data_IF_391557374015
#
_entry.id   IF_391557374015
#
_cell.length_a   1.000
_cell.length_b   1.000
_cell.length_c   1.000
_cell.angle_alpha   90.00
_cell.angle_beta   90.00
_cell.angle_gamma   90.00
#
_symmetry.space_group_name_H-M   'P 1'
#
loop_
_entity.id
_entity.type
_entity.pdbx_description
1 polymer ?
#
# COMPACT_ATOMS: atom_id res chain seq x y z
N UNK A 1 -5.44 -8.20 -11.10
CA UNK A 1 -4.83 -6.99 -9.75
C UNK A 1 -3.88 -7.89 -9.61
N UNK A 2 -2.75 -7.36 -9.46
CA UNK A 2 -1.25 -7.90 -8.88
C UNK A 2 -1.43 -7.59 -7.53
N UNK A 3 -0.71 -8.87 -6.30
CA UNK A 3 -0.96 -8.47 -5.39
C UNK A 3 0.69 -9.03 -4.80
N UNK A 4 0.99 -8.53 -3.63
CA UNK A 4 2.14 -8.64 -3.14
C UNK A 4 1.20 -9.36 -1.35
N UNK A 5 2.39 -10.35 -1.16
CA UNK A 5 1.86 -11.11 0.39
C UNK A 5 2.77 -10.32 1.14
N UNK A 6 2.14 -10.25 2.70
CA UNK A 6 3.00 -9.28 3.62
C UNK A 6 4.63 -10.28 3.97
N UNK A 7 4.63 -11.68 3.50
CA UNK A 7 5.68 -12.16 3.69
C UNK A 7 7.02 -11.41 2.32
N UNK A 8 6.37 -11.57 1.05
CA UNK A 8 7.06 -10.77 0.03
C UNK A 8 7.70 -9.40 0.38
N UNK A 9 6.70 -8.29 0.78
CA UNK A 9 6.94 -6.92 1.27
C UNK A 9 7.97 -7.22 1.98
N UNK A 10 7.65 -7.82 3.64
CA UNK A 10 9.13 -8.09 4.34
C UNK A 10 10.65 -8.12 3.78
N UNK A 11 10.26 -9.59 2.92
CA UNK A 11 11.46 -9.89 1.91
C UNK A 11 12.50 -8.51 1.18
N UNK A 12 11.32 -8.33 0.39
CA UNK A 12 11.55 -6.61 -0.17
C UNK A 12 12.52 -5.48 0.88
N UNK A 13 11.63 -5.44 1.69
CA UNK A 13 12.22 -4.58 3.07
C UNK A 13 13.53 -5.07 3.05
N UNK A 14 13.28 -6.01 3.49
CA UNK A 14 14.81 -7.29 3.96
C UNK A 14 16.54 -6.53 3.19
N UNK A 15 15.74 -6.72 1.94
CA UNK A 15 16.68 -6.89 0.90
C UNK A 15 17.31 -5.29 0.63
N UNK A 16 16.50 -4.46 1.03
CA UNK A 16 16.69 -2.94 0.56
C UNK A 16 15.87 -2.58 -0.73
N UNK A 17 15.35 -3.43 -0.99
CA UNK A 17 14.69 -2.74 -2.38
C UNK A 17 13.89 -1.98 -3.08
N UNK A 18 14.23 -1.16 -4.01
CA UNK A 18 13.91 0.02 -4.34
C UNK A 18 12.35 -0.43 -5.07
N UNK A 19 11.57 0.52 -4.00
CA UNK A 19 10.48 0.48 -4.16
C UNK A 19 9.57 1.68 -3.48
N UNK A 20 8.02 1.88 -3.95
CA UNK A 20 7.66 2.67 -3.25
C UNK A 20 6.19 2.06 -2.65
N UNK A 21 5.99 2.69 -1.26
CA UNK A 21 4.78 1.88 -0.25
C UNK A 21 4.15 2.76 0.11
N UNK A 22 2.74 2.86 -0.20
CA UNK A 22 1.59 4.13 -0.34
C UNK A 22 0.63 3.13 0.76
N UNK A 23 0.09 4.01 1.60
CA UNK A 23 -1.11 3.85 2.71
C UNK A 23 -2.43 5.23 2.54
N UNK A 24 -2.94 4.43 1.59
CA UNK A 24 -4.39 4.96 1.51
C UNK A 24 -5.86 5.15 3.02
N UNK A 25 -5.36 4.53 3.69
CA UNK A 25 -5.74 5.10 4.81
C UNK A 25 -6.49 6.45 5.24
N UNK A 26 -6.91 6.31 6.46
CA UNK A 26 -6.90 8.10 7.05
C UNK A 26 -5.86 8.35 8.14
N UNK A 27 -6.00 9.73 8.02
CA UNK A 27 -4.49 10.12 9.13
C UNK A 27 -4.58 9.55 11.05
N UNK A 28 -6.04 9.25 10.83
CA UNK A 28 -6.00 8.76 12.35
C UNK A 28 -5.86 7.44 12.53
N UNK A 29 -5.99 6.41 11.35
CA UNK A 29 -5.28 4.90 11.58
C UNK A 29 -4.19 4.96 11.10
N UNK A 30 -3.45 5.90 10.46
CA UNK A 30 -1.83 5.92 10.48
C UNK A 30 -1.72 6.49 12.11
N UNK A 31 -1.60 7.11 12.43
CA UNK A 31 -1.54 7.33 13.73
C UNK A 31 -1.28 6.73 15.13
N UNK A 32 -2.46 5.89 14.74
CA UNK A 32 -2.68 4.71 15.49
C UNK A 32 -1.77 3.47 15.28
N UNK A 33 -1.66 3.19 13.92
CA UNK A 33 -0.29 1.91 13.40
C UNK A 33 -0.22 2.42 12.14
N UNK A 34 0.82 2.17 11.83
CA UNK A 34 1.34 1.95 10.52
C UNK A 34 2.90 1.41 10.24
N UNK A 35 2.80 1.52 8.74
CA UNK A 35 4.31 0.82 8.13
C UNK A 35 5.44 1.80 7.87
N UNK A 36 4.94 2.92 8.57
CA UNK A 36 6.08 3.91 7.59
C UNK A 36 6.27 4.31 6.59
N UNK A 37 4.52 4.05 5.70
CA UNK A 37 4.59 4.61 4.20
C UNK A 37 4.13 6.09 4.28
N UNK A 38 4.02 6.19 3.11
CA UNK A 38 3.72 7.39 2.49
C UNK A 38 2.23 7.37 3.12
N UNK A 39 1.81 8.13 3.46
CA UNK A 39 0.17 8.77 3.55
C UNK A 39 -0.62 8.81 2.35
N UNK A 40 -1.22 8.56 1.90
CA UNK A 40 -2.15 9.55 1.02
C UNK A 40 -3.62 8.83 0.57
N UNK A 41 -4.09 9.19 1.18
CA UNK A 41 -5.66 8.93 1.89
C UNK A 41 -6.09 8.69 0.19
N UNK A 42 -7.39 7.64 0.47
CA UNK A 42 -8.23 7.55 -0.73
C UNK A 42 -9.08 8.62 -1.24
N UNK A 43 -9.58 9.16 -0.38
CA UNK A 43 -10.20 10.70 -0.80
C UNK A 43 -9.42 11.65 -1.62
N UNK A 44 -8.20 11.66 -1.61
CA UNK A 44 -7.23 12.42 -2.18
C UNK A 44 -6.02 11.75 -3.02
N UNK A 45 -6.25 10.61 -3.31
CA UNK A 45 -5.21 9.52 -4.27
C UNK A 45 -5.12 10.43 -5.25
N UNK A 46 -6.45 10.68 -6.23
CA UNK A 46 -6.36 10.65 -7.75
C UNK A 46 -6.29 12.11 -7.79
N UNK A 47 -6.20 13.31 -6.81
CA UNK A 47 -5.58 14.48 -6.53
C UNK A 47 -3.90 14.20 -6.46
N UNK A 48 -3.36 13.24 -6.28
CA UNK A 48 -1.68 13.00 -5.94
C UNK A 48 -1.59 11.71 -6.47
N UNK A 49 -1.63 11.87 -7.86
CA UNK A 49 -1.38 10.77 -8.45
C UNK A 49 0.29 10.90 -8.95
N UNK A 50 0.66 12.14 -8.93
CA UNK A 50 1.86 12.95 -9.41
C UNK A 50 2.83 12.36 -8.84
N UNK A 51 2.71 12.15 -7.19
CA UNK A 51 3.56 11.15 -6.35
C UNK A 51 3.50 9.87 -6.23
N UNK A 52 3.06 8.92 -6.72
CA UNK A 52 2.67 7.72 -7.49
C UNK A 52 4.11 7.67 -8.35
N UNK A 53 4.84 6.49 -8.27
CA UNK A 53 5.71 6.24 -9.33
C UNK A 53 5.61 5.66 -10.34
N UNK A 54 6.21 5.82 -11.45
CA UNK A 54 5.59 4.44 -12.75
C UNK A 54 7.35 4.13 -13.29
N UNK A 55 8.47 4.02 -12.87
CA UNK A 55 9.64 3.50 -12.93
C UNK A 55 10.78 2.41 -11.54
N UNK A 56 8.99 2.15 -11.04
CA UNK A 56 9.61 1.38 -9.89
C UNK A 56 8.07 0.41 -9.64
N UNK A 57 8.46 -0.84 -8.64
CA UNK A 57 7.15 -1.03 -7.82
C UNK A 57 7.00 -0.37 -6.96
N UNK A 58 5.00 -0.08 -6.80
CA UNK A 58 4.45 0.63 -6.16
C UNK A 58 3.68 -0.46 -5.44
N UNK A 59 3.40 -0.69 -4.32
CA UNK A 59 3.21 -1.43 -3.04
C UNK A 59 2.14 -0.47 -2.76
N UNK A 60 0.54 -0.60 -2.63
CA UNK A 60 -0.36 -0.35 -2.06
C UNK A 60 -1.20 -0.40 -1.15
N UNK A 61 -1.14 -0.18 -0.09
CA UNK A 61 -2.24 -0.63 1.37
C UNK A 61 -3.18 -0.26 1.85
N UNK A 62 -3.98 -0.47 2.51
CA UNK A 62 -5.02 -0.06 3.71
C UNK A 62 -4.95 -1.07 4.81
N UNK A 63 -6.66 -1.00 5.27
CA UNK A 63 -6.77 -2.04 6.70
C UNK A 63 -6.43 -3.72 6.15
N UNK A 64 -7.50 -3.79 4.65
CA UNK A 64 -7.53 -5.27 4.72
C UNK A 64 -7.23 -5.46 2.87
N UNK A 65 -7.18 -4.64 1.88
CA UNK A 65 -7.19 -4.64 1.05
C UNK A 65 -8.11 -4.11 -0.08
N UNK A 66 -9.05 -3.75 0.60
CA UNK A 66 -10.28 -3.14 0.15
C UNK A 66 -10.01 -1.94 -0.47
N UNK A 67 -9.65 -0.83 0.19
CA UNK A 67 -9.75 0.26 -0.41
C UNK A 67 -8.30 0.80 -1.51
N UNK A 68 -7.31 -0.21 -1.01
CA UNK A 68 -6.36 -0.49 -1.67
C UNK A 68 -6.30 -0.95 -2.83
N UNK A 69 -6.85 -1.46 -3.20
CA UNK A 69 -7.49 -2.20 -4.40
C UNK A 69 -8.26 -1.27 -5.31
N UNK A 70 -9.40 -0.47 -4.53
CA UNK A 70 -10.00 0.69 -5.52
C UNK A 70 -8.99 1.27 -5.24
N UNK A 71 -8.28 1.99 -4.96
CA UNK A 71 -7.38 2.74 -5.79
C UNK A 71 -6.68 2.78 -6.96
N UNK A 72 -5.72 1.24 -6.83
CA UNK A 72 -5.11 0.61 -7.94
C UNK A 72 -5.78 0.89 -9.20
N UNK A 73 -7.48 0.19 -9.12
CA UNK A 73 -8.13 0.19 -10.30
C UNK A 73 -8.85 1.81 -10.71
N UNK A 74 -8.92 2.30 -10.22
CA UNK A 74 -9.67 3.97 -10.37
C UNK A 74 -7.73 4.65 -11.29
N UNK A 75 -6.86 4.48 -10.73
CA UNK A 75 -5.39 4.90 -10.74
C UNK A 75 -5.69 4.05 -12.77
N UNK A 76 -5.60 2.80 -12.48
CA UNK A 76 -5.75 1.92 -13.75
C UNK A 76 -6.57 2.22 -15.17
N UNK A 77 -7.59 2.56 -14.59
CA UNK A 77 -9.17 3.33 -15.86
C UNK A 77 -8.87 4.46 -15.83
N UNK A 78 -8.30 5.63 -15.13
CA UNK A 78 -7.83 6.80 -15.56
C UNK A 78 -6.31 6.91 -16.15
N UNK A 79 -5.90 6.28 -15.94
CA UNK A 79 -3.94 6.69 -16.82
C UNK A 79 -3.60 4.96 -17.23
N UNK A 80 -2.91 5.41 -18.28
CA UNK A 80 -2.16 4.41 -18.81
C UNK A 80 -0.67 4.95 -17.99
N UNK A 81 0.29 3.80 -18.17
CA UNK A 81 1.50 3.91 -17.88
C UNK A 81 1.96 3.16 -16.43
N UNK A 82 0.64 2.40 -15.76
CA UNK A 82 1.18 2.30 -14.43
C UNK A 82 0.60 0.51 -14.00
N UNK A 83 1.60 -0.40 -14.87
CA UNK A 83 1.14 -1.68 -14.59
C UNK A 83 2.44 -1.93 -13.65
N UNK A 84 2.88 -1.42 -12.51
CA UNK A 84 3.79 -1.48 -11.57
C UNK A 84 3.26 -0.94 -10.54
N UNK A 85 1.91 -1.63 -9.93
CA UNK A 85 0.73 -1.12 -8.81
C UNK A 85 0.69 -2.54 -7.95
N UNK A 86 0.89 -2.73 -7.04
CA UNK A 86 0.55 -4.54 -6.53
C UNK A 86 -0.36 -3.90 -5.36
N UNK A 87 -1.02 -4.53 -5.08
CA UNK A 87 -2.22 -4.48 -3.88
C UNK A 87 -1.36 -5.52 -2.54
N UNK A 88 -1.18 -4.66 -1.30
CA UNK A 88 -0.83 -5.18 -0.60
C UNK A 88 -1.78 -6.56 0.04
N UNK A 89 -1.51 -7.75 -0.21
CA UNK A 89 -2.85 -8.95 0.77
C UNK A 89 -2.76 -8.92 1.93
N UNK A 90 -4.45 -8.94 1.86
CA UNK A 90 -4.70 -8.60 3.38
C UNK A 90 -4.15 -7.44 4.62
N UNK A 91 -3.59 -6.48 3.34
CA UNK A 91 -3.28 -5.32 4.36
C UNK A 91 -2.41 -5.23 5.58
N UNK A 92 -2.57 -3.82 6.36
CA UNK A 92 -2.09 -3.75 7.36
C UNK A 92 -2.19 -5.08 8.73
N UNK A 93 -3.65 -5.49 8.94
CA UNK A 93 -4.05 -6.07 9.29
C UNK A 93 -3.53 -7.71 9.25
N UNK A 94 -3.28 -8.25 7.97
CA UNK A 94 -1.91 -9.40 7.47
C UNK A 94 -0.72 -9.40 8.19
N UNK A 95 0.13 -8.18 8.22
CA UNK A 95 0.96 -7.90 8.26
C UNK A 95 1.22 -7.80 9.88
N UNK A 96 0.49 -7.55 10.88
CA UNK A 96 -0.01 -7.48 12.38
C UNK A 96 0.31 -9.26 12.54
N UNK A 97 -1.02 -9.81 12.26
CA UNK A 97 -0.97 -11.46 12.18
C UNK A 97 0.40 -11.98 11.85
N UNK A 98 0.79 -11.82 11.11
CA UNK A 98 1.83 -12.86 10.12
C UNK A 98 3.61 -12.29 10.56
N UNK A 99 3.38 -10.91 10.44
CA UNK A 99 4.48 -10.26 10.43
C UNK A 99 5.51 -9.54 11.93
N UNK A 100 4.40 -8.92 12.38
CA UNK A 100 4.69 -8.32 13.42
C UNK A 100 3.48 -8.14 14.44
N UNK A 101 3.51 -8.89 15.18
CA UNK A 101 2.36 -9.18 16.38
C UNK A 101 2.68 -7.87 17.38
N UNK A 102 3.24 -7.22 17.50
CA UNK A 102 3.92 -6.16 18.35
C UNK A 102 2.71 -4.96 17.90
N UNK A 103 2.43 -4.81 16.39
CA UNK A 103 1.36 -3.58 16.27
C UNK A 103 -0.26 -4.18 16.15
N UNK A 104 -0.79 -3.20 17.00
CA UNK A 104 -2.63 -3.42 17.36
C UNK A 104 -3.19 -3.32 16.03
N UNK A 105 -4.16 -4.08 16.05
CA UNK A 105 -4.63 -4.61 15.37
C UNK A 105 -6.41 -3.69 15.94
N UNK A 106 -7.25 -3.16 14.65
CA UNK A 106 -8.38 -2.29 15.05
C UNK A 106 -9.40 -2.90 14.21
#
# INVERSE_FOLDING_TARGET
>A
MKEVTVQELKTMMDSKEDFQLIDVREQHEYDFVNLEAELIPLGQFMENVDKVATDKKVIIHCRSGARSGNAILALQAAKGGYENLYNLKGGILAWADQIDPSKPKY
#
